data_IF_960466300670
#
_entry.id   IF_960466300670
#
_cell.length_a   1.000
_cell.length_b   1.000
_cell.length_c   1.000
_cell.angle_alpha   90.00
_cell.angle_beta   90.00
_cell.angle_gamma   90.00
#
_symmetry.space_group_name_H-M   'P 1'
#
loop_
_entity.id
_entity.type
_entity.pdbx_description
1 polymer ?
#
# COMPACT_ATOMS: atom_id res chain seq x y z
N UNK A 1 14.11 40.10 41.97
CA UNK A 1 13.41 38.55 42.13
C UNK A 1 13.64 38.18 40.82
N UNK A 2 15.08 37.74 40.50
CA UNK A 2 15.75 37.74 38.99
C UNK A 2 15.21 35.85 39.27
N UNK A 3 14.40 35.50 38.32
CA UNK A 3 13.83 33.47 37.90
C UNK A 3 15.05 33.23 37.01
N UNK A 4 15.91 32.18 37.87
CA UNK A 4 16.61 31.54 36.83
C UNK A 4 16.05 30.23 36.09
N UNK A 5 16.01 30.12 34.78
CA UNK A 5 15.83 29.82 33.93
C UNK A 5 16.74 28.27 34.35
N UNK A 6 16.21 26.97 34.26
CA UNK A 6 17.44 26.05 34.33
C UNK A 6 17.12 25.13 33.54
N UNK A 7 17.60 25.29 31.96
CA UNK A 7 18.13 24.34 30.92
C UNK A 7 18.96 22.92 31.25
N UNK A 8 17.78 21.68 31.47
CA UNK A 8 18.12 20.53 31.08
C UNK A 8 18.90 20.07 30.17
N UNK A 9 20.01 19.85 30.07
CA UNK A 9 20.94 19.01 28.96
C UNK A 9 21.14 17.59 29.18
N UNK A 10 19.57 16.76 27.99
CA UNK A 10 19.37 15.40 28.29
C UNK A 10 21.12 14.54 27.53
N UNK A 11 21.62 14.41 28.37
CA UNK A 11 22.90 13.26 27.57
C UNK A 11 22.51 12.12 27.55
N UNK A 12 22.40 11.59 26.29
CA UNK A 12 21.90 10.23 26.05
C UNK A 12 23.59 9.84 25.78
N UNK A 13 23.47 8.72 26.79
CA UNK A 13 24.74 7.60 26.57
C UNK A 13 24.30 6.48 25.70
N UNK A 14 24.43 6.44 24.97
CA UNK A 14 24.34 4.85 24.05
C UNK A 14 25.24 4.06 24.54
N UNK A 15 24.52 3.12 25.05
CA UNK A 15 25.53 1.68 25.98
C UNK A 15 24.55 0.65 24.78
N UNK A 16 26.09 -0.06 24.30
CA UNK A 16 26.14 -0.75 22.88
C UNK A 16 25.63 -1.99 23.73
N UNK A 17 24.85 -2.40 24.30
CA UNK A 17 24.29 -3.96 24.58
C UNK A 17 24.43 -4.99 23.41
N UNK A 18 25.72 -5.52 22.93
CA UNK A 18 25.89 -6.76 22.04
C UNK A 18 25.37 -8.00 22.71
N UNK A 19 23.91 -8.29 22.51
CA UNK A 19 23.61 -9.62 22.65
C UNK A 19 23.32 -9.88 21.57
N UNK A 20 24.15 -11.29 20.78
CA UNK A 20 23.57 -12.08 19.74
C UNK A 20 22.49 -12.26 19.89
N UNK A 21 21.61 -12.33 18.33
CA UNK A 21 20.15 -13.16 18.54
C UNK A 21 20.31 -14.18 17.95
N UNK A 22 19.52 -14.39 19.04
CA UNK A 22 19.42 -16.51 18.62
C UNK A 22 18.83 -16.92 17.22
N UNK A 23 19.83 -17.59 16.60
CA UNK A 23 19.55 -17.61 15.29
C UNK A 23 18.48 -18.81 15.14
N UNK A 24 17.22 -19.14 14.18
CA UNK A 24 16.81 -20.22 14.42
C UNK A 24 17.34 -21.24 13.00
N UNK A 25 17.36 -22.34 13.85
CA UNK A 25 17.76 -23.40 12.82
C UNK A 25 16.79 -24.14 11.66
N UNK A 26 17.18 -23.38 10.42
CA UNK A 26 16.19 -23.75 9.58
C UNK A 26 15.38 -23.24 9.16
N UNK A 27 16.00 -21.78 8.74
CA UNK A 27 15.35 -21.21 7.67
C UNK A 27 15.76 -21.17 6.23
N UNK A 28 14.92 -21.18 5.26
CA UNK A 28 15.25 -20.85 3.68
C UNK A 28 15.95 -19.97 3.47
N UNK A 29 17.14 -19.80 3.20
CA UNK A 29 18.31 -18.86 2.38
C UNK A 29 17.12 -17.82 2.05
N UNK A 30 17.37 -16.25 2.44
CA UNK A 30 16.40 -15.28 2.15
C UNK A 30 16.94 -15.34 0.77
N UNK A 31 17.91 -15.56 -0.20
CA UNK A 31 18.97 -15.48 -1.13
C UNK A 31 18.36 -16.18 -1.90
N UNK A 32 17.85 -17.63 -1.70
CA UNK A 32 17.11 -18.53 -2.09
C UNK A 32 15.42 -17.95 -2.33
N UNK A 33 15.19 -17.39 -1.56
CA UNK A 33 13.69 -16.72 -1.52
C UNK A 33 13.43 -15.51 -2.28
N UNK A 34 14.31 -15.04 -2.02
CA UNK A 34 14.42 -13.51 -2.84
C UNK A 34 14.54 -14.02 -4.55
N UNK A 35 15.45 -15.21 -4.96
CA UNK A 35 16.11 -15.70 -5.93
C UNK A 35 14.65 -16.39 -6.45
N UNK A 36 13.96 -16.98 -5.39
CA UNK A 36 13.13 -17.71 -6.17
C UNK A 36 11.33 -16.47 -6.37
N UNK A 37 11.51 -15.80 -5.76
CA UNK A 37 10.60 -14.75 -6.47
C UNK A 37 11.28 -13.54 -7.29
N UNK A 38 12.58 -13.49 -7.53
CA UNK A 38 13.32 -12.88 -8.77
C UNK A 38 13.34 -14.23 -9.96
N UNK A 39 13.90 -15.50 -10.01
CA UNK A 39 13.57 -16.32 -11.02
C UNK A 39 12.33 -16.42 -11.15
N UNK A 40 11.65 -15.80 -11.72
CA UNK A 40 10.22 -16.09 -12.30
C UNK A 40 9.98 -17.58 -12.51
N UNK A 41 9.43 -18.22 -11.26
CA UNK A 41 8.96 -19.94 -11.96
C UNK A 41 7.81 -19.40 -12.77
N UNK A 42 8.24 -19.87 -14.03
CA UNK A 42 7.54 -19.75 -14.88
C UNK A 42 5.67 -19.81 -14.53
N UNK A 43 5.60 -18.18 -14.51
CA UNK A 43 4.38 -17.74 -13.94
C UNK A 43 3.84 -17.25 -15.26
N UNK A 44 2.52 -17.62 -15.07
CA UNK A 44 1.37 -17.40 -16.11
C UNK A 44 0.15 -16.64 -15.80
N UNK A 45 -0.72 -15.99 -16.47
CA UNK A 45 -2.08 -15.25 -16.35
C UNK A 45 -2.76 -16.17 -17.69
N UNK A 46 -3.82 -16.91 -17.16
CA UNK A 46 -4.77 -17.61 -17.85
C UNK A 46 -5.78 -16.99 -18.08
N UNK A 47 -6.25 -16.39 -19.52
CA UNK A 47 -7.78 -16.09 -19.48
C UNK A 47 -8.98 -16.51 -20.05
N UNK A 48 -9.98 -16.77 -19.96
CA UNK A 48 -10.58 -17.91 -20.04
C UNK A 48 -12.20 -17.18 -20.84
N UNK A 49 -12.75 -17.95 -21.70
CA UNK A 49 -13.54 -17.95 -22.90
C UNK A 49 -14.91 -18.17 -21.88
N UNK A 50 -15.84 -17.23 -21.17
CA UNK A 50 -16.71 -17.13 -20.80
C UNK A 50 -16.35 -17.95 -19.09
N UNK A 51 -17.26 -19.26 -18.55
CA UNK A 51 -16.95 -19.54 -17.75
C UNK A 51 -15.52 -20.83 -17.47
N UNK A 52 -15.06 -20.58 -16.47
CA UNK A 52 -14.26 -21.78 -15.93
C UNK A 52 -14.21 -22.83 -15.90
N UNK A 53 -13.82 -24.07 -16.89
CA UNK A 53 -14.14 -25.44 -16.69
C UNK A 53 -13.81 -26.08 -15.57
N UNK A 54 -14.39 -26.65 -15.27
CA UNK A 54 -14.70 -27.95 -13.90
C UNK A 54 -13.46 -28.22 -14.06
N UNK A 55 -12.65 -28.84 -15.03
CA UNK A 55 -11.47 -30.07 -15.15
C UNK A 55 -10.00 -29.22 -15.17
N UNK A 56 -10.00 -27.32 -14.87
CA UNK A 56 -9.34 -26.25 -15.53
C UNK A 56 -7.83 -26.65 -14.59
N UNK A 57 -7.99 -27.15 -12.95
CA UNK A 57 -6.94 -27.72 -12.12
C UNK A 57 -6.36 -28.85 -12.68
N UNK A 58 -6.87 -29.91 -12.74
CA UNK A 58 -6.47 -31.10 -13.05
C UNK A 58 -5.94 -30.79 -14.72
N UNK A 59 -6.48 -30.20 -15.32
CA UNK A 59 -5.78 -29.99 -16.63
C UNK A 59 -4.38 -29.33 -16.35
N UNK A 60 -4.11 -28.06 -15.43
CA UNK A 60 -3.11 -27.36 -15.30
C UNK A 60 -2.16 -28.74 -14.92
N UNK A 61 -2.46 -29.52 -13.79
CA UNK A 61 -1.54 -30.32 -12.91
C UNK A 61 -0.98 -31.72 -13.91
N UNK A 62 -1.91 -31.97 -14.53
CA UNK A 62 -1.62 -32.92 -15.72
C UNK A 62 -0.57 -32.79 -16.68
N UNK A 63 -0.15 -31.07 -17.19
CA UNK A 63 0.88 -30.42 -17.83
C UNK A 63 1.91 -29.52 -17.07
N UNK A 64 1.88 -30.31 -15.43
CA UNK A 64 3.34 -30.48 -14.86
C UNK A 64 3.34 -28.91 -13.72
N UNK A 65 1.88 -28.42 -14.04
CA UNK A 65 2.14 -26.89 -13.47
C UNK A 65 1.05 -26.71 -11.80
N UNK A 66 0.88 -25.54 -11.14
CA UNK A 66 -0.27 -25.16 -9.94
C UNK A 66 -0.97 -24.24 -10.57
N UNK A 67 -2.41 -24.43 -9.99
CA UNK A 67 -3.55 -23.22 -10.14
C UNK A 67 -3.03 -22.41 -9.04
N UNK A 68 -2.52 -21.47 -9.02
CA UNK A 68 -2.41 -20.55 -7.76
C UNK A 68 -3.50 -19.77 -7.30
N UNK A 69 -4.25 -19.50 -8.11
CA UNK A 69 -6.06 -18.26 -7.76
C UNK A 69 -6.63 -18.50 -9.02
N UNK A 70 -7.81 -18.19 -8.77
CA UNK A 70 -9.26 -17.81 -9.75
C UNK A 70 -9.69 -16.67 -9.63
N UNK A 71 -9.55 -16.01 -10.44
CA UNK A 71 -10.76 -14.75 -10.16
C UNK A 71 -11.45 -15.25 -11.31
N UNK A 72 -12.70 -15.88 -10.70
CA UNK A 72 -13.52 -15.57 -11.20
C UNK A 72 -14.33 -15.14 -12.16
N UNK A 73 -15.19 -14.21 -11.55
CA UNK A 73 -15.93 -12.71 -11.73
C UNK A 73 -15.35 -11.72 -12.61
N UNK A 74 -14.20 -12.20 -12.85
CA UNK A 74 -13.16 -11.58 -14.07
C UNK A 74 -13.10 -12.32 -15.30
N UNK A 75 -13.12 -13.37 -15.00
CA UNK A 75 -12.48 -14.49 -15.88
C UNK A 75 -10.95 -14.88 -16.18
N UNK A 76 -10.31 -14.89 -15.21
CA UNK A 76 -8.95 -15.11 -15.52
C UNK A 76 -8.12 -15.95 -13.97
N UNK A 77 -7.37 -16.74 -14.32
CA UNK A 77 -6.24 -17.46 -13.02
C UNK A 77 -4.93 -17.01 -13.28
N UNK A 78 -4.16 -17.41 -12.31
CA UNK A 78 -2.91 -17.25 -12.01
C UNK A 78 -2.06 -18.67 -11.80
N UNK A 79 -1.54 -19.11 -12.57
CA UNK A 79 -0.51 -20.60 -12.67
C UNK A 79 0.66 -20.19 -13.19
N UNK A 80 1.91 -21.39 -11.97
CA UNK A 80 2.90 -21.75 -12.40
C UNK A 80 3.43 -22.92 -12.32
N UNK A 81 4.51 -22.94 -12.44
CA UNK A 81 4.96 -24.17 -12.61
C UNK A 81 5.14 -25.09 -14.46
N UNK A 82 4.90 -24.23 -15.19
CA UNK A 82 4.46 -24.73 -16.58
C UNK A 82 5.65 -24.53 -17.17
N UNK A 83 6.17 -25.16 -18.32
CA UNK A 83 7.09 -25.81 -18.95
C UNK A 83 6.85 -24.39 -20.34
N UNK A 84 7.16 -24.41 -21.38
CA UNK A 84 7.11 -23.27 -22.60
C UNK A 84 6.14 -24.22 -23.36
N UNK A 85 6.24 -25.40 -23.59
CA UNK A 85 5.67 -26.48 -24.18
C UNK A 85 3.96 -26.64 -23.37
N UNK A 86 4.16 -26.51 -22.07
CA UNK A 86 2.72 -26.83 -21.72
C UNK A 86 1.78 -25.66 -21.62
N UNK A 87 2.39 -24.38 -21.50
CA UNK A 87 2.09 -22.90 -21.92
C UNK A 87 1.49 -23.06 -23.25
N UNK A 88 2.40 -23.89 -25.00
CA UNK A 88 1.33 -23.72 -25.75
C UNK A 88 0.61 -24.48 -25.78
N UNK A 89 0.66 -25.85 -24.88
CA UNK A 89 -0.63 -26.68 -24.94
C UNK A 89 -1.51 -25.93 -24.33
N UNK A 90 -1.62 -25.41 -23.50
CA UNK A 90 -2.68 -24.67 -22.41
C UNK A 90 -3.20 -24.03 -22.86
N UNK A 91 -2.48 -23.00 -24.12
CA UNK A 91 -3.45 -22.05 -25.40
C UNK A 91 -4.00 -22.34 -26.28
N UNK A 92 -3.66 -23.44 -26.45
CA UNK A 92 -4.94 -24.41 -27.51
C UNK A 92 -5.95 -25.05 -26.90
N UNK A 93 -6.16 -25.27 -25.72
CA UNK A 93 -7.08 -25.70 -24.67
C UNK A 93 -8.46 -25.18 -24.84
N UNK A 94 -9.52 -26.17 -25.25
CA UNK A 94 -10.63 -25.56 -25.23
C UNK A 94 -11.09 -24.61 -24.18
N UNK A 95 -11.97 -23.07 -24.35
CA UNK A 95 -12.24 -22.22 -23.10
C UNK A 95 -11.26 -21.59 -22.44
N UNK A 96 -9.77 -21.65 -22.85
CA UNK A 96 -8.79 -20.49 -22.78
C UNK A 96 -9.09 -19.41 -24.21
N UNK A 97 -8.63 -18.27 -23.42
CA UNK A 97 -8.53 -17.00 -24.41
C UNK A 97 -7.35 -16.66 -25.00
N UNK A 98 -6.94 -16.79 -23.62
CA UNK A 98 -5.40 -16.43 -23.94
C UNK A 98 -4.47 -16.74 -22.73
N UNK A 99 -2.91 -16.86 -22.87
CA UNK A 99 -2.05 -16.98 -21.88
C UNK A 99 -0.80 -16.28 -22.01
N UNK A 100 -0.41 -15.80 -21.22
CA UNK A 100 0.50 -14.94 -21.09
C UNK A 100 1.67 -14.99 -19.50
N UNK A 101 2.74 -14.39 -20.00
CA UNK A 101 3.76 -14.57 -18.58
C UNK A 101 3.31 -13.38 -17.51
N UNK A 102 2.88 -13.70 -16.37
CA UNK A 102 3.08 -12.69 -15.47
C UNK A 102 4.67 -12.01 -15.05
N UNK A 103 4.26 -10.20 -15.26
CA UNK A 103 5.02 -10.07 -14.59
C UNK A 103 5.58 -9.51 -13.49
N UNK A 104 6.62 -8.95 -12.98
CA UNK A 104 6.86 -8.75 -11.68
C UNK A 104 6.50 -7.07 -11.40
N UNK A 105 5.89 -6.80 -10.44
CA UNK A 105 5.79 -5.59 -9.49
C UNK A 105 6.62 -5.37 -8.25
N UNK A 106 7.49 -4.40 -8.06
CA UNK A 106 8.10 -3.94 -7.02
C UNK A 106 7.89 -2.59 -6.69
N UNK A 107 7.97 -2.44 -5.44
CA UNK A 107 7.71 -0.97 -4.74
C UNK A 107 9.18 -0.73 -3.67
N UNK A 108 9.43 0.67 -3.28
CA UNK A 108 10.68 1.52 -3.12
C UNK A 108 10.60 0.97 -1.41
N UNK A 109 12.32 0.59 -1.20
CA UNK A 109 11.77 0.23 0.38
C UNK A 109 11.96 0.94 1.31
N UNK A 110 11.04 0.81 2.83
CA UNK A 110 10.76 1.62 4.03
C UNK A 110 12.37 1.51 4.70
N UNK A 111 13.00 2.47 5.14
CA UNK A 111 13.74 2.94 6.21
C UNK A 111 13.71 2.62 7.15
N UNK A 112 13.97 1.96 7.62
CA UNK A 112 14.35 1.74 10.13
C UNK A 112 14.72 2.99 10.18
N UNK A 113 13.93 3.81 11.42
CA UNK A 113 14.38 5.21 11.90
C UNK A 113 14.80 4.60 13.28
N UNK A 114 14.92 5.44 14.13
CA UNK A 114 14.91 4.94 15.91
C UNK A 114 14.09 5.01 16.65
N UNK A 115 14.65 3.67 17.67
CA UNK A 115 13.62 3.39 18.62
C UNK A 115 13.18 4.61 19.42
N UNK A 116 11.69 3.57 19.83
CA UNK A 116 11.14 4.84 20.22
C UNK A 116 10.24 4.53 22.07
N UNK A 117 10.60 4.95 23.17
CA UNK A 117 10.04 4.53 24.13
C UNK A 117 8.32 4.85 24.19
N UNK A 118 7.75 4.07 24.28
CA UNK A 118 6.07 4.03 23.65
C UNK A 118 5.19 3.49 24.90
N UNK A 119 5.22 4.19 26.16
CA UNK A 119 3.78 4.27 26.81
C UNK A 119 2.63 4.37 26.20
N UNK A 120 1.83 3.85 26.02
CA UNK A 120 0.72 4.05 25.47
C UNK A 120 -0.61 3.95 26.06
N UNK A 121 -0.56 3.10 27.20
CA UNK A 121 -1.63 2.96 28.26
C UNK A 121 -2.31 3.85 28.81
N UNK A 122 -2.31 4.87 28.35
CA UNK A 122 -2.65 6.26 28.78
C UNK A 122 -3.29 7.09 27.40
N UNK A 123 -2.83 6.31 26.16
CA UNK A 123 -3.63 6.88 24.94
C UNK A 123 -5.03 6.32 24.84
N UNK A 124 -5.67 7.92 24.33
CA UNK A 124 -7.06 7.51 23.85
C UNK A 124 -7.39 7.16 22.00
N UNK A 125 -8.01 6.40 21.52
CA UNK A 125 -7.71 6.02 19.97
C UNK A 125 -8.97 7.30 19.93
N UNK A 126 -10.14 8.07 20.87
CA UNK A 126 -10.76 8.69 20.01
C UNK A 126 -10.07 10.07 19.78
N UNK A 127 -9.17 10.77 20.17
CA UNK A 127 -8.25 11.67 19.94
C UNK A 127 -6.80 11.26 19.10
N UNK A 128 -7.09 11.27 17.83
CA UNK A 128 -6.14 11.24 17.16
C UNK A 128 -4.73 12.36 16.96
N UNK A 129 -5.13 13.56 17.10
CA UNK A 129 -4.08 14.60 17.47
C UNK A 129 -3.41 14.27 18.74
N UNK A 130 -3.61 13.86 19.75
CA UNK A 130 -3.06 13.00 20.84
C UNK A 130 -2.32 11.88 20.46
N UNK A 131 -2.26 11.56 19.52
CA UNK A 131 -1.24 10.66 19.15
C UNK A 131 0.38 10.43 19.08
N UNK A 132 1.03 9.76 20.11
CA UNK A 132 2.68 9.81 20.71
C UNK A 132 2.95 10.84 19.78
N UNK A 133 3.41 10.33 18.64
CA UNK A 133 4.57 10.85 17.62
C UNK A 133 3.49 11.96 16.81
N UNK A 134 2.39 12.16 16.75
CA UNK A 134 1.54 13.25 15.71
C UNK A 134 2.57 14.20 16.09
N UNK A 135 2.73 15.22 17.26
CA UNK A 135 2.95 16.87 17.07
C UNK A 135 4.61 16.68 16.80
N UNK A 136 5.46 15.66 16.85
CA UNK A 136 6.92 15.77 16.81
C UNK A 136 7.49 15.08 14.99
N UNK A 137 6.19 13.99 14.60
CA UNK A 137 6.67 13.71 13.79
C UNK A 137 5.74 13.48 11.98
N UNK A 138 4.46 13.80 12.22
CA UNK A 138 3.00 13.84 11.49
C UNK A 138 2.76 15.39 10.93
N UNK A 139 4.18 16.08 10.10
CA UNK A 139 3.96 16.85 9.51
C UNK A 139 2.90 16.59 8.41
N UNK A 140 2.50 15.46 7.65
CA UNK A 140 1.55 15.36 6.71
C UNK A 140 0.42 14.94 7.37
N UNK A 141 0.26 14.81 8.14
CA UNK A 141 -1.61 15.01 8.55
C UNK A 141 -1.90 16.35 8.69
N UNK A 142 -0.85 17.09 9.43
CA UNK A 142 -1.19 18.79 9.06
C UNK A 142 -1.14 19.18 7.95
N UNK A 143 -1.17 18.82 6.79
CA UNK A 143 -0.07 19.37 5.69
C UNK A 143 -2.16 19.26 4.30
N UNK A 144 -2.63 18.16 4.92
CA UNK A 144 -4.14 17.98 4.73
C UNK A 144 -5.30 18.20 5.73
N UNK A 145 -5.16 19.03 6.56
CA UNK A 145 -5.74 19.71 7.25
C UNK A 145 -6.88 18.21 8.05
N UNK A 146 -6.28 17.13 8.48
CA UNK A 146 -6.93 16.02 9.13
C UNK A 146 -7.01 16.62 10.66
N UNK A 147 -6.22 17.10 11.33
CA UNK A 147 -6.70 17.90 12.80
C UNK A 147 -8.03 18.50 12.99
N UNK A 148 -8.17 19.51 12.12
CA UNK A 148 -9.37 20.01 12.00
C UNK A 148 -10.59 19.17 11.40
N UNK A 149 -10.26 18.11 10.73
CA UNK A 149 -11.41 17.06 10.23
C UNK A 149 -11.55 16.20 11.45
N UNK A 150 -11.00 16.33 12.29
CA UNK A 150 -10.86 15.24 13.29
C UNK A 150 -11.66 16.01 14.65
N UNK A 151 -11.12 17.22 14.79
CA UNK A 151 -11.91 17.97 16.00
C UNK A 151 -13.49 18.23 15.58
N UNK A 152 -13.48 18.40 14.46
CA UNK A 152 -15.38 18.23 14.09
C UNK A 152 -16.10 16.81 13.92
N UNK A 153 -15.44 16.32 14.81
CA UNK A 153 -16.10 14.87 14.42
C UNK A 153 -16.06 13.79 13.77
N UNK A 154 -14.94 14.40 12.61
CA UNK A 154 -14.88 13.30 11.69
C UNK A 154 -13.79 12.13 11.22
N UNK A 155 -14.07 10.99 12.35
CA UNK A 155 -13.10 9.90 12.37
C UNK A 155 -13.08 8.53 11.63
N UNK A 156 -13.94 8.83 10.78
CA UNK A 156 -14.42 7.67 9.96
C UNK A 156 -15.47 6.63 10.42
N UNK A 157 -15.69 5.06 9.75
CA UNK A 157 -16.85 4.45 10.48
C UNK A 157 -16.36 3.05 10.37
N UNK A 158 -16.30 2.09 11.26
CA UNK A 158 -15.68 0.48 11.79
C UNK A 158 -16.85 0.10 10.47
N UNK A 159 -18.39 0.38 10.08
CA UNK A 159 -18.80 0.23 9.06
C UNK A 159 -18.26 -0.08 7.31
N UNK A 160 -17.08 1.21 7.08
CA UNK A 160 -16.81 0.82 6.25
C UNK A 160 -14.94 0.71 6.02
N UNK A 161 -14.26 -0.33 4.81
CA UNK A 161 -13.46 -1.14 5.18
C UNK A 161 -12.71 -0.25 3.57
N UNK A 162 -11.86 -0.24 4.26
CA UNK A 162 -10.59 0.05 2.90
C UNK A 162 -9.82 -1.13 3.10
N UNK A 163 -9.30 -1.94 1.71
CA UNK A 163 -8.44 -2.92 1.58
C UNK A 163 -7.21 -2.31 1.21
N UNK A 164 -5.90 -2.82 1.93
CA UNK A 164 -4.70 -2.62 1.75
C UNK A 164 -4.03 -3.74 0.74
N UNK A 165 -3.59 -3.67 -0.64
CA UNK A 165 -3.25 -4.45 -1.19
C UNK A 165 -1.44 -3.87 -1.28
N UNK A 166 -0.78 -4.77 -0.57
CA UNK A 166 0.18 -4.28 -0.32
C UNK A 166 1.64 -5.56 0.47
N UNK A 167 2.57 -5.38 1.16
CA UNK A 167 3.20 -6.46 1.74
C UNK A 167 2.44 -6.78 2.91
N UNK A 168 1.41 -6.88 3.20
CA UNK A 168 0.85 -6.80 4.91
C UNK A 168 0.45 -5.82 5.50
N UNK A 169 -0.23 -6.34 6.84
CA UNK A 169 -0.09 -5.47 7.65
C UNK A 169 0.01 -6.45 9.39
N UNK A 170 1.06 -5.82 10.09
CA UNK A 170 1.24 -6.13 11.23
C UNK A 170 -0.27 -5.78 12.35
N UNK A 171 -1.15 -6.56 12.28
CA UNK A 171 -2.86 -6.47 13.05
C UNK A 171 -2.41 -6.13 14.27
N UNK A 172 -1.50 -6.56 15.00
CA UNK A 172 -1.08 -6.43 16.73
C UNK A 172 -0.46 -5.25 17.33
N UNK A 173 0.21 -4.49 16.21
CA UNK A 173 0.89 -3.91 16.99
C UNK A 173 0.05 -2.36 17.38
N UNK A 174 -0.17 -1.34 18.07
CA UNK A 174 -0.57 -0.60 19.01
C UNK A 174 -1.78 0.40 18.23
N UNK A 175 -1.15 0.68 16.83
CA UNK A 175 -2.10 1.09 15.98
C UNK A 175 -2.95 0.47 14.74
N UNK A 176 -2.75 -0.73 14.81
CA UNK A 176 -3.19 -1.84 13.98
C UNK A 176 -4.48 -2.79 15.05
N UNK A 177 -4.49 -3.11 16.30
CA UNK A 177 -4.60 -3.91 16.81
C UNK A 177 -6.76 -3.67 16.81
N UNK A 178 -7.04 -4.52 16.00
CA UNK A 178 -8.71 -4.39 16.19
C UNK A 178 -9.50 -3.56 14.97
N UNK A 179 -8.34 -3.47 14.17
CA UNK A 179 -9.27 -2.46 12.97
C UNK A 179 -8.98 -3.00 11.89
N UNK A 180 -7.72 -4.31 12.33
CA UNK A 180 -7.76 -5.29 11.13
C UNK A 180 -8.91 -6.49 10.56
N UNK A 181 -9.91 -6.62 9.59
CA UNK A 181 -10.74 -7.85 9.55
C UNK A 181 -10.24 -9.27 9.22
N UNK A 182 -9.37 -9.70 9.95
CA UNK A 182 -8.41 -11.15 9.67
C UNK A 182 -9.42 -11.94 8.73
N UNK A 183 -10.98 -12.06 8.92
CA UNK A 183 -11.84 -12.99 8.42
C UNK A 183 -11.50 -12.83 6.68
N UNK A 184 -11.53 -11.40 6.01
CA UNK A 184 -11.54 -11.07 5.30
C UNK A 184 -10.24 -10.92 4.34
N UNK A 185 -9.40 -10.79 5.12
CA UNK A 185 -8.30 -10.55 4.98
C UNK A 185 -7.59 -11.95 4.03
N UNK A 186 -6.48 -11.73 2.87
CA UNK A 186 -5.67 -12.75 2.34
C UNK A 186 -3.97 -12.67 2.34
N UNK A 187 -3.43 -13.65 0.98
CA UNK A 187 -2.35 -13.39 1.17
C UNK A 187 -2.65 -13.98 -0.25
N UNK A 188 -1.38 -13.64 -1.45
CA UNK A 188 -1.22 -13.86 -2.71
C UNK A 188 0.59 -14.19 -2.78
N UNK A 189 1.12 -14.34 -1.47
CA UNK A 189 2.24 -14.48 -1.63
C UNK A 189 3.22 -15.63 -0.82
N UNK A 190 2.89 -16.98 -1.43
CA UNK A 190 3.10 -17.96 -1.20
C UNK A 190 4.14 -18.37 -0.38
N UNK A 191 5.22 -17.39 -1.04
CA UNK A 191 6.67 -17.53 -0.10
C UNK A 191 6.83 -16.92 1.01
N UNK A 192 5.95 -15.78 1.80
CA UNK A 192 5.77 -15.14 2.86
C UNK A 192 5.19 -16.10 3.33
N UNK A 193 4.06 -16.81 3.19
CA UNK A 193 3.18 -17.60 3.96
C UNK A 193 4.12 -19.18 4.52
N UNK A 194 4.46 -19.34 3.64
CA UNK A 194 5.96 -20.27 3.95
C UNK A 194 6.75 -19.80 4.94
N UNK A 195 7.47 -18.80 4.87
CA UNK A 195 7.99 -18.25 6.10
C UNK A 195 7.65 -17.95 7.52
N UNK A 196 6.42 -17.44 7.43
CA UNK A 196 5.53 -17.19 8.73
C UNK A 196 5.00 -18.41 9.06
N UNK A 197 4.77 -19.36 8.62
CA UNK A 197 4.19 -20.82 8.78
C UNK A 197 5.49 -21.82 9.70
N UNK A 198 6.64 -21.27 9.40
CA UNK A 198 7.98 -22.29 9.63
C UNK A 198 8.13 -21.06 10.78
N UNK A 199 8.45 -20.33 11.42
CA UNK A 199 8.83 -19.11 11.89
C UNK A 199 8.07 -18.79 13.05
N UNK A 200 6.54 -18.21 12.39
CA UNK A 200 5.42 -17.23 13.06
C UNK A 200 4.06 -18.29 13.38
N UNK A 201 4.09 -19.67 13.39
CA UNK A 201 3.02 -20.50 12.71
C UNK A 201 1.83 -20.03 13.34
N UNK A 202 1.60 -19.08 14.70
CA UNK A 202 0.20 -18.33 14.85
C UNK A 202 -0.59 -17.29 14.04
N UNK A 203 0.96 -16.97 13.60
CA UNK A 203 0.39 -15.76 12.36
C UNK A 203 -0.96 -15.99 11.25
N UNK A 204 -1.73 -15.04 11.26
CA UNK A 204 -2.22 -14.86 9.97
C UNK A 204 -1.11 -14.70 8.91
N UNK A 205 -1.49 -15.40 7.65
CA UNK A 205 -0.48 -15.31 6.52
C UNK A 205 -0.69 -13.55 5.77
N UNK A 206 -1.07 -12.87 6.13
CA UNK A 206 -1.32 -10.68 6.00
C UNK A 206 -0.35 -10.74 6.96
N UNK A 207 0.09 -11.29 8.14
CA UNK A 207 1.60 -10.45 8.70
C UNK A 207 2.55 -10.01 7.69
N UNK A 208 2.78 -8.84 8.38
CA UNK A 208 3.96 -7.63 7.21
C UNK A 208 5.30 -8.13 7.57
N UNK A 209 5.60 -8.76 6.77
CA UNK A 209 7.37 -8.72 6.70
C UNK A 209 8.28 -7.66 6.08
N UNK A 210 7.62 -7.30 5.49
CA UNK A 210 8.14 -6.07 4.63
C UNK A 210 8.15 -4.72 5.22
N UNK A 211 7.15 -4.32 6.01
CA UNK A 211 7.01 -2.96 6.70
C UNK A 211 6.22 -2.17 5.79
N UNK A 212 6.22 -1.97 4.61
CA UNK A 212 5.74 -0.94 3.56
C UNK A 212 4.07 -1.24 3.57
N UNK A 213 2.94 -2.29 4.03
CA UNK A 213 1.84 -1.99 3.62
C UNK A 213 1.46 -1.83 5.34
N UNK A 214 2.39 -2.01 6.58
CA UNK A 214 1.94 -1.52 7.65
C UNK A 214 1.77 0.50 7.77
N UNK A 215 3.13 0.46 7.36
CA UNK A 215 3.46 2.24 7.16
C UNK A 215 2.11 2.87 6.25
N UNK A 216 1.79 2.07 4.94
CA UNK A 216 0.26 2.43 4.17
C UNK A 216 -0.41 2.36 5.03
N UNK A 217 -1.38 1.33 5.59
CA UNK A 217 -1.90 1.30 6.47
C UNK A 217 -2.41 2.01 7.81
N UNK A 218 -1.32 2.21 8.26
CA UNK A 218 -1.44 3.56 9.33
C UNK A 218 -1.77 4.73 8.77
N UNK A 219 -1.49 5.16 7.69
CA UNK A 219 -1.63 6.22 6.75
C UNK A 219 -3.26 6.73 6.82
N UNK A 220 -4.07 5.69 6.28
CA UNK A 220 -5.42 5.49 5.80
C UNK A 220 -6.03 5.53 6.98
N UNK A 221 -6.04 4.14 8.03
CA UNK A 221 -6.63 4.46 9.27
C UNK A 221 -5.54 3.62 10.47
N UNK A 222 -5.86 4.37 11.97
CA UNK A 222 -5.05 3.98 13.12
C UNK A 222 -5.61 4.66 14.05
N UNK A 223 -5.42 3.34 15.08
CA UNK A 223 -5.81 3.82 16.40
C UNK A 223 -5.48 4.80 16.94
N UNK A 224 -4.82 5.42 16.54
CA UNK A 224 -4.06 6.45 17.23
C UNK A 224 -3.62 6.80 17.92
N UNK A 225 -2.64 5.85 18.57
CA UNK A 225 -2.13 5.32 19.90
C UNK A 225 -0.68 6.05 19.78
N UNK A 226 0.31 5.53 18.89
CA UNK A 226 1.48 5.95 18.39
C UNK A 226 1.52 7.67 17.28
N UNK A 227 1.04 6.79 16.08
CA UNK A 227 0.84 7.56 14.72
C UNK A 227 -1.10 7.46 14.61
N UNK A 228 -1.01 8.58 14.33
CA UNK A 228 -2.57 9.36 13.59
C UNK A 228 -2.47 8.75 12.42
N UNK A 229 -3.98 8.51 11.63
CA UNK A 229 -4.07 7.94 10.14
C UNK A 229 -4.92 8.83 10.05
N UNK A 230 -5.61 9.16 8.67
CA UNK A 230 -6.47 10.29 8.30
C UNK A 230 -8.26 9.80 9.24
N UNK A 231 -8.25 8.52 9.22
CA UNK A 231 -9.01 8.10 9.75
C UNK A 231 -8.74 6.82 10.85
N UNK A 232 -9.54 6.95 12.20
CA UNK A 232 -9.16 6.67 13.18
C UNK A 232 -10.43 5.54 13.62
N UNK A 233 -11.34 5.17 12.78
CA UNK A 233 -12.36 4.46 12.35
C UNK A 233 -12.56 3.33 11.33
N UNK A 234 -12.07 3.72 10.72
CA UNK A 234 -12.16 2.19 9.07
C UNK A 234 -11.51 1.03 9.18
N UNK A 235 -12.38 0.38 9.26
CA UNK A 235 -11.95 -1.15 8.89
C UNK A 235 -10.70 -1.44 7.83
N UNK A 236 -10.03 -2.21 8.51
CA UNK A 236 -8.83 -2.32 7.32
C UNK A 236 -8.65 -4.13 7.15
N UNK A 237 -8.48 -3.79 5.89
CA UNK A 237 -8.65 -5.10 5.27
C UNK A 237 -7.54 -5.85 4.86
N UNK A 238 -6.33 -6.80 4.89
CA UNK A 238 -5.01 -6.74 4.47
C UNK A 238 -4.83 -7.63 3.36
N UNK A 239 -4.48 -7.63 2.42
CA UNK A 239 -4.62 -8.52 0.84
C UNK A 239 -2.98 -7.92 0.73
N UNK A 240 -2.37 -8.96 1.06
CA UNK A 240 -0.89 -9.05 0.74
C UNK A 240 -0.95 -9.75 -0.24
N UNK A 241 -0.44 -9.00 -1.31
CA UNK A 241 0.31 -9.14 -2.76
C UNK A 241 1.43 -9.10 -3.17
N UNK A 242 2.51 -7.94 -1.94
CA UNK A 242 3.80 -7.75 -2.40
C UNK A 242 4.70 -8.78 -1.29
N UNK A 243 5.66 -9.50 -1.13
CA UNK A 243 6.27 -10.21 -0.49
C UNK A 243 7.42 -8.97 0.54
N UNK A 244 7.86 -10.36 1.23
CA UNK A 244 8.90 -8.85 2.36
C UNK A 244 10.11 -8.17 1.36
N UNK A 245 10.17 -8.47 0.32
CA UNK A 245 11.31 -8.02 -0.72
C UNK A 245 10.68 -6.57 -1.32
N UNK A 246 9.15 -6.24 -1.48
CA UNK A 246 8.55 -5.53 -1.99
C UNK A 246 8.21 -5.32 -3.79
N UNK A 247 8.25 -7.30 -3.48
CA UNK A 247 7.95 -7.81 -5.19
C UNK A 247 6.57 -8.66 -4.78
N UNK A 248 5.79 -8.15 -6.48
CA UNK A 248 5.00 -8.97 -6.02
C UNK A 248 4.19 -9.61 -7.65
N UNK A 249 3.27 -10.44 -8.09
CA UNK A 249 3.30 -10.61 -9.16
C UNK A 249 1.70 -9.58 -9.67
N UNK A 250 1.73 -9.01 -11.07
CA UNK A 250 0.75 -8.92 -11.88
C UNK A 250 -0.50 -9.42 -11.53
N UNK A 251 -0.67 -10.49 -11.55
CA UNK A 251 -1.69 -11.76 -11.18
C UNK A 251 -2.41 -11.76 -10.26
N UNK A 252 -1.10 -11.83 -8.99
CA UNK A 252 -1.46 -11.86 -7.92
C UNK A 252 -2.31 -10.72 -7.63
N UNK A 253 -1.69 -9.41 -7.98
CA UNK A 253 -2.00 -8.00 -7.97
C UNK A 253 -3.74 -7.72 -8.22
N UNK A 254 -3.76 -7.80 -9.32
CA UNK A 254 -5.18 -7.78 -9.65
C UNK A 254 -6.28 -8.91 -9.28
N UNK A 255 -5.89 -10.05 -8.67
CA UNK A 255 -6.48 -11.23 -8.34
C UNK A 255 -6.90 -10.52 -6.38
N UNK A 256 -6.21 -9.62 -6.08
CA UNK A 256 -6.13 -9.22 -4.65
C UNK A 256 -7.30 -8.21 -4.78
N UNK A 257 -7.27 -7.22 -6.28
CA UNK A 257 -8.17 -5.75 -5.74
C UNK A 257 -9.71 -6.87 -6.50
N UNK A 258 -9.67 -8.11 -7.05
CA UNK A 258 -11.27 -8.85 -7.13
C UNK A 258 -11.43 -9.13 -6.14
N UNK A 259 -10.63 -9.77 -5.03
CA UNK A 259 -10.82 -10.40 -3.64
C UNK A 259 -11.54 -9.33 -2.85
N UNK A 260 -10.72 -8.29 -2.93
CA UNK A 260 -11.59 -6.89 -2.14
C UNK A 260 -12.37 -6.41 -2.49
N UNK A 261 -13.14 -6.38 -3.75
CA UNK A 261 -14.16 -6.29 -4.40
C UNK A 261 -15.23 -7.40 -3.90
N UNK A 262 -15.22 -8.68 -4.15
CA UNK A 262 -15.92 -9.77 -3.81
C UNK A 262 -16.39 -9.87 -2.47
N UNK A 263 -15.14 -9.34 -1.75
CA UNK A 263 -15.95 -9.42 0.39
C UNK A 263 -15.74 -8.02 0.72
N UNK A 264 -16.79 -7.42 -0.12
CA UNK A 264 -17.00 -6.01 0.29
C UNK A 264 -16.33 -4.98 0.69
N UNK A 265 -15.25 -4.58 0.31
CA UNK A 265 -14.17 -3.69 0.21
C UNK A 265 -14.92 -2.25 -0.33
N UNK A 266 -15.24 -1.05 0.47
CA UNK A 266 -15.53 0.13 0.00
C UNK A 266 -14.90 0.74 -0.91
N UNK A 267 -13.31 0.64 -0.28
CA UNK A 267 -12.10 1.87 -1.16
C UNK A 267 -11.35 0.73 -0.95
N UNK A 268 -9.92 0.29 -2.15
CA UNK A 268 -8.86 0.09 -2.17
C UNK A 268 -7.68 0.76 -2.60
N UNK A 269 -6.54 0.48 -1.43
CA UNK A 269 -5.22 1.31 -2.11
C UNK A 269 -4.35 0.21 -2.11
N UNK A 270 -3.61 0.80 -3.69
CA UNK A 270 -2.88 0.43 -4.52
C UNK A 270 -1.20 1.14 -4.21
N UNK A 271 -0.81 1.10 -3.36
CA UNK A 271 0.54 1.97 -3.26
C UNK A 271 2.02 0.81 -3.84
N UNK A 272 1.41 1.01 -5.20
CA UNK A 272 2.21 -0.43 -5.94
C UNK A 272 2.28 0.26 -7.17
N UNK A 273 3.27 -0.42 -8.35
CA UNK A 273 3.30 0.51 -9.41
C UNK A 273 4.26 -0.87 -10.39
N UNK A 274 4.22 -0.75 -11.66
CA UNK A 274 5.21 -1.15 -12.62
C UNK A 274 6.32 -0.43 -12.68
N UNK A 275 7.62 -0.42 -12.41
CA UNK A 275 8.61 0.52 -12.82
C UNK A 275 8.60 1.07 -14.37
N UNK A 276 8.86 2.40 -14.87
CA UNK A 276 9.07 2.22 -16.24
C UNK A 276 7.39 2.28 -17.26
N UNK A 277 6.52 1.81 -16.33
CA UNK A 277 5.49 0.99 -17.28
C UNK A 277 5.29 0.04 -17.87
N UNK A 278 4.47 -0.56 -18.56
CA UNK A 278 4.52 -1.86 -19.47
C UNK A 278 4.07 -0.66 -20.87
N UNK A 279 4.96 -1.25 -21.81
CA UNK A 279 4.59 -1.06 -23.10
C UNK A 279 3.65 -1.53 -23.83
N UNK A 280 2.80 -1.02 -24.27
CA UNK A 280 1.65 -0.25 -25.04
C UNK A 280 1.22 -1.75 -26.36
N UNK A 281 2.47 -1.83 -26.92
CA UNK A 281 2.50 -2.00 -28.14
C UNK A 281 2.79 -3.57 -28.17
N UNK A 282 3.88 -3.73 -27.02
CA UNK A 282 3.85 -5.71 -26.70
C UNK A 282 2.94 -5.88 -26.02
N UNK A 283 2.29 -5.13 -24.98
CA UNK A 283 1.51 -6.03 -23.87
C UNK A 283 0.36 -5.59 -23.67
N UNK A 284 -0.14 -5.23 -24.79
CA UNK A 284 -1.72 -4.35 -25.08
C UNK A 284 -2.67 -5.67 -24.95
N UNK A 285 -2.32 -6.73 -24.02
CA UNK A 285 -3.29 -7.54 -23.59
C UNK A 285 -3.38 -7.61 -22.21
N UNK A 286 -2.33 -7.03 -21.25
CA UNK A 286 -2.64 -6.47 -20.45
C UNK A 286 -3.12 -5.35 -19.60
N UNK A 287 -2.92 -4.26 -21.10
CA UNK A 287 -4.30 -3.45 -20.56
C UNK A 287 -5.42 -3.77 -20.47
N UNK A 288 -6.05 -5.05 -21.28
CA UNK A 288 -7.20 -5.47 -21.35
C UNK A 288 -7.67 -6.04 -20.01
N UNK A 289 -6.71 -7.15 -19.61
CA UNK A 289 -7.24 -7.04 -18.55
C UNK A 289 -7.09 -6.49 -16.91
N UNK A 290 -6.46 -5.76 -17.19
CA UNK A 290 -6.01 -4.36 -16.06
C UNK A 290 -7.52 -3.65 -15.77
N UNK A 291 -8.16 -3.02 -17.49
CA UNK A 291 -9.24 -2.22 -17.91
C UNK A 291 -10.47 -3.27 -17.04
N UNK A 292 -10.37 -4.24 -17.40
CA UNK A 292 -11.68 -5.57 -17.16
C UNK A 292 -11.72 -5.53 -15.25
N UNK A 293 -10.43 -6.10 -14.61
CA UNK A 293 -10.31 -5.89 -12.80
C UNK A 293 -10.72 -4.63 -12.29
N UNK A 294 -10.20 -3.33 -13.07
CA UNK A 294 -10.57 -1.27 -12.28
C UNK A 294 -12.33 -2.01 -12.84
N UNK A 295 -12.88 -1.80 -13.83
CA UNK A 295 -14.25 -1.87 -14.30
C UNK A 295 -15.05 -3.06 -13.25
N UNK A 296 -14.86 -3.88 -12.88
CA UNK A 296 -15.12 -4.76 -12.25
C UNK A 296 -15.27 -4.35 -10.46
N UNK A 297 -13.75 -4.05 -10.03
CA UNK A 297 -13.90 -3.13 -9.00
C UNK A 297 -15.06 -2.15 -8.53
N UNK A 298 -15.41 -1.21 -9.76
CA UNK A 298 -16.21 -0.17 -9.71
C UNK A 298 -17.65 -0.40 -10.16
N UNK A 299 -17.79 -1.52 -10.66
CA UNK A 299 -19.38 -2.54 -11.00
C UNK A 299 -19.60 -3.10 -9.56
N UNK A 300 -18.91 -3.40 -8.09
CA UNK A 300 -18.86 -3.81 -7.06
C UNK A 300 -19.22 -2.41 -6.26
N UNK A 301 -19.27 -1.01 -6.52
CA UNK A 301 -19.03 -0.16 -5.78
C UNK A 301 -18.02 0.19 -4.90
N UNK A 302 -16.72 -0.08 -5.16
CA UNK A 302 -15.56 0.03 -4.66
C UNK A 302 -14.76 1.50 -5.22
N UNK A 303 -14.26 2.20 -4.96
CA UNK A 303 -13.12 3.36 -4.76
C UNK A 303 -11.83 2.78 -5.04
N UNK A 304 -10.71 2.85 -6.15
CA UNK A 304 -9.43 2.33 -6.15
C UNK A 304 -8.89 3.81 -6.33
N UNK A 305 -7.78 3.50 -5.11
CA UNK A 305 -6.93 4.80 -4.88
C UNK A 305 -5.47 3.98 -5.11
N UNK A 306 -4.74 5.11 -6.20
CA UNK A 306 -3.43 4.28 -6.44
C UNK A 306 -2.46 5.33 -6.94
N UNK A 307 -1.25 4.85 -6.12
CA UNK A 307 0.00 5.43 -6.30
C UNK A 307 0.46 6.17 -7.76
N UNK A 308 1.25 7.31 -7.79
CA UNK A 308 1.54 7.64 -9.62
C UNK A 308 2.40 6.76 -10.02
N UNK A 309 3.54 6.44 -9.10
CA UNK A 309 5.06 6.01 -9.48
C UNK A 309 5.92 7.36 -9.04
N UNK A 310 7.23 6.53 -8.87
CA UNK A 310 8.48 6.74 -8.22
C UNK A 310 9.70 7.52 -9.59
N UNK A 311 9.03 7.12 -10.60
CA UNK A 311 10.18 7.36 -11.73
C UNK A 311 10.35 8.85 -12.38
N UNK A 312 10.01 9.62 -11.84
CA UNK A 312 9.80 11.02 -12.57
C UNK A 312 9.07 11.16 -13.73
N UNK A 313 8.20 10.45 -14.00
CA UNK A 313 7.60 10.01 -15.42
C UNK A 313 6.61 11.22 -15.63
N UNK A 314 6.60 11.67 -17.15
CA UNK A 314 5.71 12.58 -17.53
C UNK A 314 4.48 11.37 -18.45
N UNK A 315 3.50 10.71 -17.82
CA UNK A 315 2.73 9.53 -18.55
C UNK A 315 1.65 10.72 -19.37
N UNK A 316 1.66 11.20 -19.73
CA UNK A 316 0.98 11.82 -21.08
C UNK A 316 1.67 12.31 -22.01
N UNK A 317 3.41 12.05 -21.93
CA UNK A 317 4.21 12.83 -23.00
C UNK A 317 4.47 10.77 -23.58
N UNK A 318 3.86 9.59 -22.42
CA UNK A 318 5.04 9.27 -22.36
C UNK A 318 4.48 7.82 -23.73
N UNK A 319 3.63 8.25 -24.27
CA UNK A 319 2.82 7.66 -25.39
C UNK A 319 3.09 6.16 -26.04
N UNK A 320 4.43 5.37 -25.70
CA UNK A 320 4.33 3.77 -25.51
C UNK A 320 3.88 3.32 -24.47
N UNK A 321 3.94 3.43 -23.35
CA UNK A 321 4.46 2.68 -22.13
C UNK A 321 2.72 3.18 -21.33
N UNK A 322 1.87 2.34 -20.99
CA UNK A 322 1.11 2.04 -19.53
C UNK A 322 1.46 2.63 -18.38
N UNK A 323 0.90 3.33 -17.51
CA UNK A 323 1.14 3.19 -16.20
C UNK A 323 0.04 2.56 -15.36
N UNK A 324 0.79 1.36 -15.56
CA UNK A 324 -0.85 0.03 -15.18
C UNK A 324 -1.81 0.15 -14.75
N UNK A 325 -1.98 1.33 -13.40
CA UNK A 325 -3.31 1.32 -12.78
C UNK A 325 -3.12 2.69 -12.61
N UNK A 326 -2.54 3.53 -12.93
CA UNK A 326 -2.82 4.96 -13.04
C UNK A 326 -3.48 5.23 -14.37
N UNK A 327 -3.33 4.83 -15.10
CA UNK A 327 -4.22 4.86 -16.51
C UNK A 327 -5.74 3.91 -16.54
N UNK A 328 -5.67 2.91 -15.65
CA UNK A 328 -6.78 2.31 -15.15
C UNK A 328 -8.08 3.22 -15.38
N UNK A 329 -8.90 2.46 -15.50
CA UNK A 329 -10.39 3.04 -16.05
C UNK A 329 -10.63 3.32 -14.01
N UNK A 330 -11.69 4.84 -13.92
CA UNK A 330 -12.18 4.92 -12.78
C UNK A 330 -11.17 5.08 -11.64
N UNK A 331 -10.23 5.12 -11.43
CA UNK A 331 -9.02 5.22 -10.72
C UNK A 331 -9.04 7.10 -10.36
N UNK A 332 -8.67 6.85 -8.74
CA UNK A 332 -7.59 7.97 -8.17
C UNK A 332 -6.35 8.05 -8.23
N UNK A 333 -6.09 8.73 -9.14
CA UNK A 333 -4.01 8.76 -8.94
C UNK A 333 -3.68 9.75 -8.37
N UNK A 334 -2.56 9.38 -7.27
CA UNK A 334 -2.33 10.58 -6.52
C UNK A 334 -1.16 10.49 -6.48
N UNK A 335 -0.86 11.72 -6.97
CA UNK A 335 0.83 12.03 -7.18
C UNK A 335 1.89 12.74 -5.65
N UNK A 336 2.62 12.92 -5.39
CA UNK A 336 3.15 13.38 -4.02
C UNK A 336 3.88 14.69 -4.15
N UNK A 337 3.62 15.02 -2.93
CA UNK A 337 4.21 16.15 -1.79
C UNK A 337 5.36 16.24 -1.17
N UNK A 338 6.60 17.02 -0.93
CA UNK A 338 7.25 16.36 0.06
C UNK A 338 7.54 18.18 0.75
N UNK A 339 8.66 18.11 1.69
CA UNK A 339 9.56 19.43 2.47
C UNK A 339 10.03 19.53 1.62
N UNK A 340 10.68 20.71 2.03
CA UNK A 340 11.69 21.26 0.93
C UNK A 340 12.98 21.26 2.03
N UNK A 341 13.06 21.28 3.07
CA UNK A 341 14.17 21.36 4.15
C UNK A 341 13.27 20.65 5.47
N UNK A 342 14.20 20.35 6.24
CA UNK A 342 14.10 19.97 7.59
C UNK A 342 15.44 17.97 7.34
N UNK A 343 14.90 17.38 8.29
CA UNK A 343 15.51 16.02 8.23
C UNK A 343 14.38 14.97 7.99
N UNK A 344 14.98 13.37 7.76
CA UNK A 344 13.69 12.76 7.61
C UNK A 344 12.78 12.63 8.57
N UNK A 345 13.76 12.49 9.89
CA UNK A 345 12.38 12.32 11.38
C UNK A 345 12.87 13.18 12.19
N UNK A 346 12.65 14.41 11.98
CA UNK A 346 12.86 15.64 12.66
C UNK A 346 12.70 16.64 12.09
N UNK A 347 11.64 17.67 12.62
CA UNK A 347 11.18 18.66 11.77
C UNK A 347 12.30 20.27 12.25
N UNK A 348 12.21 21.07 12.06
CA UNK A 348 10.74 21.59 11.24
C UNK A 348 11.14 21.93 10.39
N UNK A 349 10.07 21.50 9.20
CA UNK A 349 9.83 20.78 7.84
C UNK A 349 9.52 22.24 7.18
N UNK A 350 9.86 22.75 6.32
CA UNK A 350 9.80 23.87 5.36
C UNK A 350 8.93 23.58 4.15
N UNK A 351 7.91 24.17 3.53
CA UNK A 351 7.31 24.18 1.90
C UNK A 351 7.24 22.51 2.05
N UNK A 352 6.23 22.29 2.97
CA UNK A 352 5.34 20.83 3.03
C UNK A 352 4.54 20.43 1.67
N UNK A 353 4.34 21.26 0.78
CA UNK A 353 3.45 20.97 -0.44
C UNK A 353 4.08 21.23 -1.79
N UNK A 354 5.13 21.35 -1.81
CA UNK A 354 6.40 21.00 -2.90
C UNK A 354 6.36 20.26 -3.72
N UNK A 355 6.34 20.09 -4.26
CA UNK A 355 6.34 18.79 -5.54
C UNK A 355 7.37 17.75 -5.25
N UNK A 356 7.43 16.64 -4.86
CA UNK A 356 7.87 15.67 -4.80
C UNK A 356 9.14 15.35 -6.04
N UNK A 357 10.93 15.32 -6.33
CA UNK A 357 10.91 15.39 -7.18
C UNK A 357 10.89 13.61 -8.12
N UNK A 358 11.02 13.03 -6.93
CA UNK A 358 10.46 11.39 -7.56
C UNK A 358 9.19 11.40 -8.17
N UNK A 359 8.26 12.29 -7.67
CA UNK A 359 6.86 11.92 -8.51
C UNK A 359 6.80 11.74 -9.83
N UNK A 360 5.68 10.25 -10.44
CA UNK A 360 5.39 10.74 -11.74
C UNK A 360 3.99 11.66 -11.76
N UNK A 361 3.73 12.34 -12.80
CA UNK A 361 2.98 13.35 -13.56
C UNK A 361 2.17 13.00 -14.67
N UNK A 362 1.61 14.29 -15.07
CA UNK A 362 0.52 13.96 -15.95
C UNK A 362 -0.66 14.39 -15.80
N UNK A 363 -0.98 15.25 -16.68
CA UNK A 363 -2.41 15.98 -16.31
C UNK A 363 -3.48 15.34 -16.75
N UNK A 364 -3.38 14.11 -17.48
CA UNK A 364 -4.54 13.62 -17.67
C UNK A 364 -4.77 12.54 -16.30
N UNK A 365 -3.42 12.04 -16.24
CA UNK A 365 -3.41 10.80 -14.91
C UNK A 365 -3.95 11.53 -13.80
N UNK A 366 -3.12 12.14 -13.29
CA UNK A 366 -2.93 12.57 -11.83
C UNK A 366 -4.97 13.10 -11.48
N UNK A 367 -5.07 12.65 -10.08
CA UNK A 367 -6.46 13.28 -9.87
C UNK A 367 -6.04 14.10 -8.74
N UNK A 368 -5.20 13.87 -7.82
CA UNK A 368 -5.06 15.01 -6.86
C UNK A 368 -3.41 14.24 -6.02
N UNK A 369 -2.98 15.28 -5.41
CA UNK A 369 -2.15 15.38 -4.89
C UNK A 369 -2.20 15.10 -3.27
N UNK A 370 -0.82 14.23 -2.50
CA UNK A 370 -0.75 14.23 -1.21
C UNK A 370 0.31 13.92 -0.67
N UNK A 371 0.77 13.95 0.99
CA UNK A 371 2.15 14.13 1.25
C UNK A 371 2.62 12.60 1.10
N UNK A 372 3.90 12.93 0.25
CA UNK A 372 4.49 11.38 0.11
C UNK A 372 5.76 11.76 0.83
N UNK A 373 6.47 12.44 0.87
CA UNK A 373 7.75 12.58 1.81
C UNK A 373 8.48 13.68 0.55
N UNK A 374 10.18 13.42 1.36
CA UNK A 374 11.04 13.76 0.69
C UNK A 374 12.50 13.45 1.40
N UNK A 375 13.31 13.31 0.93
CA UNK A 375 15.09 13.26 1.70
C UNK A 375 14.87 14.18 2.78
N UNK A 376 13.92 15.23 2.73
CA UNK A 376 13.93 16.39 3.95
C UNK A 376 12.74 16.07 5.30
N UNK A 377 11.73 14.86 5.02
CA UNK A 377 11.13 14.47 5.89
C UNK A 377 10.17 13.05 5.34
N UNK A 378 10.14 12.29 5.97
CA UNK A 378 9.78 11.16 5.85
C UNK A 378 8.36 11.46 6.24
N UNK A 379 7.12 10.32 5.29
CA UNK A 379 5.98 10.07 6.27
C UNK A 379 6.22 8.58 6.94
N UNK A 380 5.90 8.77 8.30
CA UNK A 380 6.37 7.11 9.11
C UNK A 380 5.24 6.57 9.85
N UNK A 381 5.38 5.82 10.22
CA UNK A 381 4.64 4.72 11.33
C UNK A 381 5.15 3.90 11.95
N UNK A 382 4.85 2.91 12.84
CA UNK A 382 5.58 1.71 13.58
C UNK A 382 6.04 0.72 12.90
N UNK A 383 7.17 0.52 12.85
CA UNK A 383 7.49 -0.98 12.32
C UNK A 383 7.17 -1.65 12.75
N UNK A 384 6.33 -2.80 11.46
CA UNK A 384 5.75 -3.75 11.98
C UNK A 384 7.09 -4.71 12.50
N UNK A 385 6.35 -5.70 13.40
CA UNK A 385 7.04 -6.45 14.69
C UNK A 385 7.95 -7.50 14.19
N UNK A 386 7.02 -8.35 12.70
CA UNK A 386 8.43 -9.55 11.99
C UNK A 386 8.94 -8.85 11.10
N UNK A 387 9.14 -7.66 11.01
CA UNK A 387 9.78 -6.65 9.73
C UNK A 387 10.75 -7.45 9.50
N UNK A 388 11.35 -8.28 8.47
CA UNK A 388 12.80 -8.76 8.01
C UNK A 388 13.29 -7.90 7.14
N UNK A 389 14.53 -7.51 7.93
CA UNK A 389 16.09 -7.16 7.41
C UNK A 389 16.94 -7.99 7.13
N UNK A 390 17.37 -8.00 5.63
CA UNK A 390 18.52 -9.08 5.30
C UNK A 390 19.95 -8.31 5.75
N UNK A 391 20.97 -8.70 6.43
CA UNK A 391 22.15 -8.50 6.80
C UNK A 391 23.17 -9.76 6.85
N UNK A 392 23.98 -9.51 6.02
CA UNK A 392 25.33 -10.56 5.70
C UNK A 392 24.50 -11.78 4.62
N UNK A 393 23.41 -11.91 4.17
CA UNK A 393 22.58 -12.56 3.78
C UNK A 393 22.16 -13.43 4.61
N UNK A 394 21.74 -13.22 6.12
CA UNK A 394 20.78 -13.79 6.81
C UNK A 394 19.76 -12.89 6.93
N UNK A 395 18.76 -13.62 7.52
CA UNK A 395 17.18 -12.42 7.82
C UNK A 395 17.43 -11.97 9.33
N UNK A 396 17.19 -10.84 9.76
CA UNK A 396 16.91 -10.45 11.27
C UNK A 396 15.51 -9.80 11.30
N UNK A 397 15.24 -10.09 12.50
CA UNK A 397 13.93 -9.58 13.09
C UNK A 397 14.30 -7.97 13.87
N UNK A 398 14.67 -6.53 13.27
CA UNK A 398 15.03 -5.22 14.23
C UNK A 398 14.36 -5.29 14.97
N UNK A 399 12.59 -5.33 14.66
CA UNK A 399 11.76 -4.71 15.32
C UNK A 399 10.95 -5.42 16.46
N UNK A 400 11.75 -6.75 16.53
CA UNK A 400 10.76 -7.65 17.13
C UNK A 400 10.72 -7.53 18.66
N UNK A 401 11.82 -6.83 19.17
CA UNK A 401 12.34 -6.84 20.79
C UNK A 401 11.92 -5.35 21.19
N UNK A 402 11.42 -4.11 20.21
CA UNK A 402 11.36 -3.30 20.86
C UNK A 402 10.06 -2.57 19.69
N UNK A 403 9.46 -0.96 20.10
CA UNK A 403 9.29 -0.26 19.22
C UNK A 403 10.26 0.89 18.94
N UNK A 404 9.60 0.45 17.27
CA UNK A 404 10.84 1.03 16.46
C UNK A 404 9.76 2.20 15.22
N UNK A 405 10.64 3.09 14.80
CA UNK A 405 9.54 3.82 13.54
C UNK A 405 9.84 3.23 12.16
N UNK A 406 9.32 2.86 11.26
CA UNK A 406 9.71 3.07 9.65
C UNK A 406 8.99 4.12 9.30
N UNK A 407 9.87 4.61 8.05
CA UNK A 407 9.23 5.80 7.23
C UNK A 407 10.12 5.90 5.81
N UNK A 408 9.55 6.40 5.25
CA UNK A 408 10.07 6.70 3.96
C UNK A 408 9.04 7.91 2.82
N UNK A 409 9.51 7.57 1.74
CA UNK A 409 9.43 8.72 1.12
C UNK A 409 8.78 7.81 -0.22
N UNK A 410 8.00 8.37 -1.22
CA UNK A 410 7.06 7.52 -2.04
C UNK A 410 5.73 8.53 -2.30
N UNK A 411 5.53 8.28 -3.60
CA UNK A 411 3.45 8.17 -3.88
C UNK A 411 2.89 7.24 -3.43
N UNK A 412 3.54 6.34 -2.55
CA UNK A 412 3.04 4.90 -1.68
C UNK A 412 2.54 5.59 -0.61
N UNK A 413 3.11 6.35 -0.34
CA UNK A 413 2.73 7.11 1.31
C UNK A 413 2.25 8.41 1.00
N UNK A 414 1.81 8.64 -0.37
CA UNK A 414 0.78 9.48 -0.61
C UNK A 414 -0.95 8.90 -0.63
N UNK A 415 -0.65 8.10 -1.99
CA UNK A 415 -2.01 7.44 -1.79
C UNK A 415 -3.40 6.79 -0.81
N UNK A 416 -2.32 6.55 0.38
CA UNK A 416 -3.37 6.04 1.74
C UNK A 416 -3.81 7.05 2.28
N UNK A 417 -3.22 8.77 2.82
CA UNK A 417 -4.02 9.91 2.87
C UNK A 417 -5.46 9.93 2.23
N UNK A 418 -5.20 9.67 0.44
CA UNK A 418 -6.49 9.63 0.03
C UNK A 418 -7.60 8.80 0.40
N UNK A 419 -7.34 7.57 0.56
CA UNK A 419 -8.06 6.27 0.79
C UNK A 419 -8.13 6.73 2.52
N UNK A 420 -7.66 7.19 3.13
CA UNK A 420 -8.51 7.66 4.40
C UNK A 420 -9.53 8.56 4.57
N UNK A 421 -9.01 9.29 3.78
CA UNK A 421 -10.04 10.52 3.70
C UNK A 421 -11.49 10.19 2.23
N UNK A 422 -10.96 8.98 1.56
CA UNK A 422 -12.13 8.49 0.68
C UNK A 422 -13.05 7.62 1.43
N UNK A 423 -12.54 6.76 2.56
CA UNK A 423 -13.33 5.83 3.57
C UNK A 423 -14.03 6.75 4.59
N UNK A 424 -14.21 8.41 5.21
CA UNK A 424 -14.30 8.92 5.98
C UNK A 424 -15.86 10.11 4.75
N UNK A 425 -15.29 10.11 3.24
CA UNK A 425 -16.27 10.60 2.38
C UNK A 425 -17.75 9.53 2.39
N UNK A 426 -16.91 8.09 1.77
CA UNK A 426 -18.16 6.70 2.11
C UNK A 426 -18.74 6.64 3.56
N UNK A 427 -18.26 7.03 4.52
CA UNK A 427 -18.89 7.03 6.03
C UNK A 427 -20.06 8.45 6.09
N UNK A 428 -19.72 9.34 5.52
CA UNK A 428 -20.65 10.40 5.78
C UNK A 428 -21.79 10.53 4.39
N UNK A 429 -21.57 10.01 3.08
CA UNK A 429 -22.15 9.83 2.66
C UNK A 429 -22.81 8.74 1.88
N UNK A 430 -22.44 7.69 1.68
CA UNK A 430 -22.67 6.46 1.67
C UNK A 430 -22.05 5.98 0.69
N UNK A 431 -22.02 4.29 0.90
CA UNK A 431 -21.18 3.43 -0.04
C UNK A 431 -21.98 2.98 -1.39
N UNK A 432 -21.05 2.26 -2.47
CA UNK A 432 -21.73 2.54 -3.50
C UNK A 432 -21.99 3.23 -4.73
N UNK A 433 -21.18 4.31 -4.62
CA UNK A 433 -21.35 5.45 -5.27
C UNK A 433 -19.75 6.02 -5.46
N UNK A 434 -18.90 5.32 -6.54
CA UNK A 434 -17.55 5.64 -6.58
C UNK A 434 -17.19 6.90 -7.18
N UNK A 435 -18.06 6.79 -8.36
CA UNK A 435 -18.41 8.84 -9.27
C UNK A 435 -18.74 9.68 -8.27
N UNK A 436 -19.44 10.13 -7.25
CA UNK A 436 -19.66 10.95 -6.54
C UNK A 436 -18.71 10.69 -5.88
N UNK A 437 -18.23 10.10 -4.94
CA UNK A 437 -16.93 10.14 -3.83
C UNK A 437 -15.69 10.63 -4.51
N UNK A 438 -15.72 10.19 -5.65
CA UNK A 438 -14.48 10.89 -6.48
C UNK A 438 -15.01 12.31 -6.79
N UNK A 439 -15.81 12.66 -7.12
CA UNK A 439 -16.58 14.01 -7.08
C UNK A 439 -16.18 14.85 -5.89
N UNK A 440 -16.61 14.76 -5.00
CA UNK A 440 -16.71 15.20 -3.18
C UNK A 440 -15.29 15.49 -2.72
N UNK A 441 -14.46 14.27 -3.14
CA UNK A 441 -12.93 14.45 -2.91
C UNK A 441 -12.58 15.62 -3.94
N UNK A 442 -12.28 15.62 -5.43
CA UNK A 442 -11.63 16.48 -6.37
C UNK A 442 -12.58 17.87 -5.60
N UNK A 443 -13.75 18.33 -5.14
CA UNK A 443 -14.01 19.58 -4.79
C UNK A 443 -13.62 19.96 -3.99
N UNK A 444 -12.88 18.97 -3.13
CA UNK A 444 -12.62 19.35 -1.23
C UNK A 444 -11.14 19.79 -1.52
N UNK A 445 -10.37 19.62 -2.53
CA UNK A 445 -9.11 19.85 -2.30
C UNK A 445 -8.54 21.14 -2.30
N UNK A 446 -7.33 22.15 -2.09
CA UNK A 446 -6.79 23.27 -2.14
C UNK A 446 -5.83 23.22 -3.59
N UNK A 447 -6.57 24.01 -4.31
CA UNK A 447 -5.79 24.03 -5.78
C UNK A 447 -4.33 24.81 -5.56
N UNK A 448 -3.69 24.27 -5.91
CA UNK A 448 -1.98 24.62 -5.78
C UNK A 448 -1.42 24.35 -7.31
N UNK A 449 -0.30 25.08 -7.41
CA UNK A 449 0.20 25.32 -8.74
C UNK A 449 -0.57 26.09 -9.70
N UNK A 450 -0.47 25.52 -11.10
CA UNK A 450 -1.28 26.02 -11.62
C UNK A 450 -2.89 25.83 -11.45
N UNK A 451 -3.93 27.46 -11.70
CA UNK A 451 -5.48 27.19 -11.30
C UNK A 451 -5.83 26.01 -12.38
N UNK A 452 -6.47 25.20 -11.44
CA UNK A 452 -7.31 24.20 -12.08
C UNK A 452 -6.71 23.02 -11.72
N UNK A 453 -7.13 22.10 -13.23
CA UNK A 453 -6.08 20.54 -13.20
C UNK A 453 -4.76 21.03 -13.81
N UNK A 454 -3.85 20.61 -13.30
CA UNK A 454 -1.95 20.78 -13.56
C UNK A 454 -1.60 19.42 -13.86
N UNK A 455 -0.58 19.14 -14.13
CA UNK A 455 0.26 17.69 -14.28
C UNK A 455 0.96 17.17 -12.90
N UNK A 456 1.10 17.94 -12.12
CA UNK A 456 1.56 17.56 -10.90
C UNK A 456 0.70 17.14 -9.31
N UNK A 457 -0.28 18.56 -9.41
CA UNK A 457 -1.01 18.39 -8.08
C UNK A 457 -2.57 17.73 -8.83
N UNK A 458 -2.92 17.46 -10.29
CA UNK A 458 -3.98 17.21 -10.37
C UNK A 458 -5.45 18.24 -10.28
N UNK A 459 -6.48 18.14 -9.36
CA UNK A 459 -6.96 19.06 -8.97
C UNK A 459 -6.87 19.88 -7.96
N UNK A 460 -5.34 19.02 -7.20
CA UNK A 460 -4.87 20.05 -6.16
C UNK A 460 -4.82 19.27 -4.89
N UNK A 461 -3.61 19.40 -4.07
CA UNK A 461 -4.04 18.48 -2.36
C UNK A 461 -4.89 18.40 -1.93
N UNK A 462 -5.22 17.62 -1.41
CA UNK A 462 -6.42 16.94 -1.10
C UNK A 462 -6.76 17.80 0.86
N UNK A 463 -7.76 18.14 1.16
CA UNK A 463 -8.15 18.87 2.32
C UNK A 463 -9.09 18.20 2.86
N UNK A 464 -8.89 17.30 3.74
CA UNK A 464 -9.72 16.27 4.73
C UNK A 464 -10.80 17.33 5.29
N UNK A 465 -11.11 18.23 6.03
CA UNK A 465 -11.84 19.05 6.68
C UNK A 465 -12.82 19.62 5.12
N UNK A 466 -12.09 19.96 4.00
CA UNK A 466 -12.51 21.02 3.53
C UNK A 466 -13.64 19.68 2.65
N UNK A 467 -13.28 18.53 2.17
CA UNK A 467 -13.74 17.68 1.19
C UNK A 467 -15.03 17.27 2.11
N UNK A 468 -14.77 17.19 3.62
CA UNK A 468 -15.87 16.51 4.55
C UNK A 468 -17.26 17.44 4.70
N UNK A 469 -16.43 18.83 4.77
CA UNK A 469 -17.46 20.39 4.90
C UNK A 469 -18.51 19.98 3.70
N UNK A 470 -18.61 19.80 2.65
CA UNK A 470 -19.43 19.75 1.40
C UNK A 470 -20.91 19.29 1.43
#
# INVERSE_FOLDING_TARGET
>A
MRLKVLTLTLAVTVSACSEDPVQPTGVPSPTASAAAQSAGANRSIVEFNGQLRKDFRSQVAALGGRVDFVAEGVGFAGVSGLSATAVATLRRSPGIAAVYDDITVQVDAVRRGSAVAADVSAMSPANPAAALLFPSLQWNMVAVNAPAAWAAGNLGSPNVTAAILDSGIDYDNFDMNGLVDLARSTSFVPSDDAILAALFPTRNPIDDLGGHGTLVATQASSNALVFAGVSSRTRLMGIKVLGFTGSGSLGGILAGLVWAADHGADVANMSLGVTGGVDKAHEGLFVGIVNRVFNYAQSKGMVVVVAAGNDAIDMDGDGRNFSAFCEAPHVICVSATGPTSGMPFQGPWGNVDAPADYSDIGRQNITVAAPGGSNFGFVSALCARHFIQVVNNAPTFPCISGTFILGGAGTSASAPHVTGLVAQLIAKYGKGRPSQIKHLLINGVDDLGAPGKDPFYGYGRINVLKALSQ
#
